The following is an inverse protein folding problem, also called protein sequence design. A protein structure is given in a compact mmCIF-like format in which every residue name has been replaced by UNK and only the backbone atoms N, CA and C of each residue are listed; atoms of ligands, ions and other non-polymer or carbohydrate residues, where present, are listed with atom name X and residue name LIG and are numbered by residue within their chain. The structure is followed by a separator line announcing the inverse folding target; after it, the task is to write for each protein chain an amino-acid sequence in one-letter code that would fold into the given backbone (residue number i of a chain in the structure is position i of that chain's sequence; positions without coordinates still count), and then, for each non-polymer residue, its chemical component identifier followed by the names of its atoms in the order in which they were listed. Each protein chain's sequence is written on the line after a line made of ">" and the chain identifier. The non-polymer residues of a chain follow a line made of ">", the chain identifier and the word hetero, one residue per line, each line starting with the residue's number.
data_IF_305256905625
#
_entry.id   IF_305256905625
#
_cell.length_a   1.000
_cell.length_b   1.000
_cell.length_c   1.000
_cell.angle_alpha   90.00
_cell.angle_beta   90.00
_cell.angle_gamma   90.00
#
_symmetry.space_group_name_H-M   'P 1'
#
loop_
_entity.id
_entity.type
_entity.pdbx_description
1 polymer ?
#
# COMPACT_ATOMS: atom_id res chain seq x y z
N UNK A 1 2.13 23.07 14.30
CA UNK A 1 2.79 22.96 12.60
C UNK A 1 2.59 21.67 12.70
N UNK A 2 1.62 21.14 12.31
CA UNK A 2 1.16 19.67 12.38
C UNK A 2 2.30 19.04 11.24
N UNK A 3 3.71 17.80 11.72
CA UNK A 3 4.56 17.39 11.14
C UNK A 3 3.41 15.94 10.20
N UNK A 4 3.07 16.30 8.58
CA UNK A 4 2.98 16.00 8.23
C UNK A 4 3.40 14.73 8.18
N UNK A 5 2.84 13.68 8.45
CA UNK A 5 3.62 12.15 8.09
C UNK A 5 3.78 11.94 7.08
N UNK A 6 5.51 11.79 6.61
CA UNK A 6 5.94 11.51 5.16
C UNK A 6 5.32 10.33 4.82
N UNK A 7 5.23 10.50 3.26
CA UNK A 7 4.42 8.98 2.59
C UNK A 7 5.23 7.80 2.92
N UNK A 8 5.28 6.68 3.29
CA UNK A 8 6.31 5.51 3.82
C UNK A 8 5.91 4.87 2.40
N UNK A 9 7.50 5.17 1.32
CA UNK A 9 8.09 4.13 0.07
C UNK A 9 8.30 3.08 0.48
N UNK A 10 7.38 2.01 -0.14
CA UNK A 10 7.54 0.91 -0.20
C UNK A 10 7.80 0.06 -1.52
N UNK A 11 8.45 0.88 -2.81
CA UNK A 11 8.41 0.52 -3.37
C UNK A 11 9.71 -0.35 -4.19
N UNK A 12 10.84 0.24 -3.00
CA UNK A 12 11.99 -1.02 -3.26
C UNK A 12 11.80 -2.19 -2.24
N UNK A 13 10.74 -2.10 -1.69
CA UNK A 13 9.99 -3.69 -0.98
C UNK A 13 9.88 -4.26 -1.77
N UNK A 14 9.66 -5.80 -1.78
CA UNK A 14 8.99 -6.78 -2.69
C UNK A 14 7.85 -7.23 -2.08
N UNK A 15 6.61 -6.20 -1.78
CA UNK A 15 5.83 -6.98 -1.11
C UNK A 15 4.58 -6.71 -2.35
N UNK A 16 4.64 -7.91 -2.41
CA UNK A 16 3.62 -8.63 -3.14
C UNK A 16 2.50 -9.21 -2.63
N UNK A 17 0.92 -9.11 -3.54
CA UNK A 17 -0.34 -9.51 -2.47
C UNK A 17 -0.75 -10.01 -3.25
N UNK A 18 -2.10 -10.45 -3.39
CA UNK A 18 -3.44 -10.86 -3.94
C UNK A 18 -4.00 -10.20 -3.66
N UNK A 19 -4.78 -9.27 -4.09
CA UNK A 19 -5.95 -8.51 -3.86
C UNK A 19 -7.04 -8.49 -4.93
N UNK A 20 -8.10 -9.05 -4.20
CA UNK A 20 -9.42 -8.77 -5.38
C UNK A 20 -9.07 -10.07 -7.02
N UNK A 21 -8.75 -10.97 -6.37
CA UNK A 21 -7.87 -11.80 -7.39
C UNK A 21 -7.17 -11.55 -8.56
N UNK A 22 -6.11 -10.52 -8.20
CA UNK A 22 -4.73 -9.76 -9.02
C UNK A 22 -3.92 -10.08 -8.11
N UNK A 23 -2.40 -9.88 -8.82
CA UNK A 23 -1.39 -8.91 -7.70
C UNK A 23 -1.42 -8.26 -8.02
N UNK A 24 -0.94 -7.69 -6.74
CA UNK A 24 -0.75 -6.32 -6.44
C UNK A 24 0.80 -6.06 -5.73
N UNK A 25 1.58 -4.91 -6.13
CA UNK A 25 2.96 -5.00 -5.45
C UNK A 25 2.27 -3.35 -4.83
N UNK A 26 3.18 -3.66 -3.33
CA UNK A 26 2.74 -2.60 -2.38
C UNK A 26 3.65 -1.34 -3.28
N UNK A 27 3.39 -0.03 -3.37
CA UNK A 27 4.46 1.06 -3.75
C UNK A 27 4.29 2.23 -2.40
N UNK A 28 3.42 2.62 -1.92
CA UNK A 28 3.76 3.79 -0.97
C UNK A 28 2.00 3.28 -0.18
N UNK A 29 2.59 3.91 1.04
CA UNK A 29 1.45 4.28 1.98
C UNK A 29 1.19 5.70 2.34
N UNK A 30 0.53 6.54 2.55
CA UNK A 30 0.17 7.88 2.87
C UNK A 30 -0.82 7.55 4.56
N UNK A 31 -0.15 7.83 5.56
CA UNK A 31 -1.02 7.68 7.05
C UNK A 31 -1.73 8.08 7.40
N UNK A 32 -1.48 9.75 6.60
CA UNK A 32 -2.39 11.12 6.80
C UNK A 32 -3.53 10.95 5.85
N UNK A 33 -3.56 10.23 5.18
CA UNK A 33 -5.05 10.01 3.82
C UNK A 33 -5.56 8.36 4.21
N UNK A 34 -4.73 7.97 5.04
CA UNK A 34 -5.06 6.21 5.06
C UNK A 34 -4.88 5.78 3.80
N UNK A 35 -4.30 6.00 2.91
CA UNK A 35 -4.12 5.14 1.34
C UNK A 35 -3.30 4.90 0.75
N UNK A 36 -3.00 3.85 0.14
CA UNK A 36 -2.50 2.71 -0.18
C UNK A 36 -1.59 2.98 -1.76
N UNK A 37 -0.19 3.19 -2.16
CA UNK A 37 -0.59 3.25 -3.76
C UNK A 37 0.13 1.52 -3.86
N UNK A 38 -0.49 1.08 -4.75
CA UNK A 38 -0.59 -0.58 -5.46
C UNK A 38 0.01 -0.09 -6.80
N UNK A 39 0.97 -1.15 -7.14
CA UNK A 39 0.77 -1.59 -8.90
C UNK A 39 0.65 -2.88 -9.31
N UNK A 40 -0.61 -3.33 -10.11
CA UNK A 40 -1.33 -4.27 -10.76
C UNK A 40 -0.08 -5.08 -11.30
N UNK A 41 0.62 -6.31 -10.88
CA UNK A 41 1.13 -7.15 -11.67
C UNK A 41 0.47 -7.81 -12.74
N UNK A 42 -0.64 -7.90 -12.95
CA UNK A 42 -1.56 -8.27 -13.90
C UNK A 42 -0.85 -8.49 -15.56
N UNK A 43 -1.16 -9.34 -16.20
CA UNK A 43 -0.32 -8.96 -17.79
C UNK A 43 -1.52 -8.57 -18.54
N UNK A 44 -1.46 -6.96 -18.66
CA UNK A 44 -2.57 -6.51 -18.96
C UNK A 44 -3.03 -5.03 -18.45
N UNK A 45 -2.68 -5.30 -16.85
CA UNK A 45 -2.77 -4.06 -15.84
C UNK A 45 -2.04 -2.66 -16.05
N UNK A 46 -2.30 -1.89 -16.76
CA UNK A 46 -0.58 -0.41 -17.00
C UNK A 46 -1.04 0.18 -15.46
N UNK A 47 -0.50 -0.03 -15.14
CA UNK A 47 -0.40 1.32 -13.39
C UNK A 47 -0.64 0.79 -12.33
N UNK A 48 -0.29 2.16 -11.60
CA UNK A 48 -0.36 2.13 -10.21
C UNK A 48 -1.88 2.69 -9.82
N UNK A 49 -2.49 2.22 -8.87
CA UNK A 49 -3.73 2.44 -8.55
C UNK A 49 -3.77 2.90 -6.98
N UNK A 50 -4.60 3.42 -6.31
CA UNK A 50 -4.51 3.45 -4.69
C UNK A 50 -5.83 2.96 -4.55
N UNK A 51 -5.59 2.90 -2.97
CA UNK A 51 -6.57 1.65 -2.55
C UNK A 51 -6.43 2.42 -0.90
N UNK A 52 -8.13 2.42 -0.19
CA UNK A 52 -7.37 2.37 1.45
C UNK A 52 -7.60 1.56 1.86
N UNK A 53 -6.52 1.68 3.07
CA UNK A 53 -5.70 1.00 3.85
C UNK A 53 -6.83 0.34 4.44
N UNK A 54 -8.00 0.69 4.62
CA UNK A 54 -9.01 -0.24 5.03
C UNK A 54 -9.68 -1.71 3.97
N UNK A 55 -9.40 -1.73 3.12
CA UNK A 55 -9.21 -2.51 1.91
C UNK A 55 -8.12 -3.32 1.61
N UNK A 56 -7.48 -3.42 2.43
CA UNK A 56 -5.84 -4.25 2.59
C UNK A 56 -6.00 -5.39 3.40
N UNK A 57 -5.72 -6.68 2.96
CA UNK A 57 -5.10 -8.00 3.79
C UNK A 57 -5.04 -7.32 5.08
N UNK A 58 -5.80 -8.44 5.99
CA UNK A 58 -4.81 -8.21 7.35
C UNK A 58 -3.57 -8.46 7.46
N UNK A 59 -2.37 -9.42 6.87
CA UNK A 59 -0.79 -10.00 6.53
C UNK A 59 -0.48 -8.09 6.04
N UNK A 60 -1.11 -7.70 5.27
CA UNK A 60 -0.26 -6.22 4.60
C UNK A 60 -0.37 -4.82 5.76
N UNK A 61 -1.76 -4.93 6.28
CA UNK A 61 -2.01 -4.09 7.34
C UNK A 61 -1.41 -3.90 8.31
N UNK A 62 -0.75 -5.02 8.69
CA UNK A 62 0.10 -5.45 9.89
C UNK A 62 1.47 -5.28 9.36
N UNK A 63 1.93 -5.41 8.48
CA UNK A 63 3.59 -4.76 7.70
C UNK A 63 3.72 -3.49 7.53
N UNK A 64 2.44 -2.75 6.91
CA UNK A 64 2.36 -1.17 6.76
C UNK A 64 1.83 -0.95 7.93
N UNK A 65 1.44 -1.39 8.77
CA UNK A 65 0.82 -0.44 10.58
C UNK A 65 1.84 0.20 10.82
N UNK A 66 1.92 1.66 10.95
CA UNK A 66 2.95 1.91 11.83
C UNK A 66 2.69 1.38 13.41
N UNK A 67 3.69 1.04 13.98
CA UNK A 67 3.45 0.31 15.76
C UNK A 67 3.31 1.68 15.99
N UNK A 68 2.04 1.61 16.62
CA UNK A 68 1.67 2.83 17.80
C UNK A 68 2.31 2.39 18.68
N UNK A 69 3.31 3.45 18.84
CA UNK A 69 4.19 3.36 20.49
C UNK A 69 2.76 3.84 21.05
#
# INVERSE_FOLDING_TARGET
>A
MAKKKKSIDYSSQEIIFELEKRQEKLMRFNPNLQEVELKCLDEGAKGTHTVAFAHLPKEIKQLIKPLKK
#
